data_IF_248854330914
#
_entry.id   IF_248854330914
#
_cell.length_a   1.000
_cell.length_b   1.000
_cell.length_c   1.000
_cell.angle_alpha   90.00
_cell.angle_beta   90.00
_cell.angle_gamma   90.00
#
_symmetry.space_group_name_H-M   'P 1'
#
loop_
_entity.id
_entity.type
_entity.pdbx_description
1 polymer ?
#
# COMPACT_ATOMS: atom_id res chain seq x y z
N UNK A 1 18.89 11.99 -6.03
CA UNK A 1 18.68 11.18 -5.03
C UNK A 1 17.62 11.12 -4.46
N UNK A 2 18.15 12.07 -3.69
CA UNK A 2 16.68 12.30 -2.62
C UNK A 2 16.07 13.47 -3.14
N UNK A 3 14.92 13.15 -2.75
CA UNK A 3 13.98 14.66 -3.02
C UNK A 3 13.94 15.75 -1.96
N UNK A 4 14.05 16.76 -2.67
CA UNK A 4 14.26 18.00 -1.60
C UNK A 4 12.81 18.30 -0.39
N UNK A 5 11.83 17.34 -0.33
CA UNK A 5 11.18 17.20 0.65
C UNK A 5 10.96 16.63 1.54
N UNK A 6 12.16 15.98 1.64
CA UNK A 6 12.23 15.06 2.49
C UNK A 6 13.37 15.37 4.04
N UNK A 7 13.16 15.50 4.71
CA UNK A 7 13.80 15.82 6.26
C UNK A 7 14.26 14.61 6.12
N UNK A 8 15.71 14.15 6.66
CA UNK A 8 16.95 13.44 6.81
C UNK A 8 17.35 13.36 8.55
N UNK A 9 17.08 12.64 9.17
CA UNK A 9 17.88 12.24 10.08
C UNK A 9 18.41 11.34 10.68
N UNK A 10 19.62 11.00 11.43
CA UNK A 10 20.44 9.89 11.99
C UNK A 10 20.26 10.36 13.58
N UNK A 11 19.94 9.10 14.43
CA UNK A 11 19.57 8.99 15.64
C UNK A 11 20.65 8.24 16.30
N UNK A 12 21.87 7.96 17.52
CA UNK A 12 22.40 7.49 17.71
C UNK A 12 22.10 6.77 18.69
N UNK A 13 21.77 5.20 18.40
CA UNK A 13 21.36 4.52 19.69
C UNK A 13 22.23 3.14 19.73
N UNK A 14 22.41 2.47 21.79
CA UNK A 14 22.90 0.91 21.42
C UNK A 14 22.02 0.14 20.96
N UNK A 15 22.64 -0.95 20.66
CA UNK A 15 21.64 -1.82 19.99
C UNK A 15 20.18 -2.31 21.07
N UNK A 16 20.70 -2.66 22.41
CA UNK A 16 20.03 -2.69 23.54
C UNK A 16 19.15 -1.47 23.73
N UNK A 17 18.86 -0.62 23.21
CA UNK A 17 17.90 0.72 23.44
C UNK A 17 17.27 1.35 22.23
N UNK A 18 17.67 0.27 21.07
CA UNK A 18 16.58 0.54 19.61
C UNK A 18 15.06 0.84 20.16
N UNK A 19 14.77 -0.66 20.46
CA UNK A 19 13.19 -1.03 20.61
C UNK A 19 13.01 0.29 21.58
N UNK A 20 13.46 1.07 22.51
CA UNK A 20 12.85 2.07 23.40
C UNK A 20 12.92 3.52 22.49
N UNK A 21 14.18 3.53 22.07
CA UNK A 21 14.30 4.76 21.52
C UNK A 21 13.20 5.10 20.09
N UNK A 22 12.98 3.86 19.71
CA UNK A 22 11.77 3.72 18.39
C UNK A 22 10.67 4.35 19.04
N UNK A 23 9.94 3.43 20.15
CA UNK A 23 9.49 3.49 20.90
C UNK A 23 8.74 5.29 21.02
N UNK A 24 9.89 5.82 22.00
CA UNK A 24 9.70 7.40 22.28
C UNK A 24 9.60 8.35 21.00
N UNK A 25 10.73 8.23 19.56
CA UNK A 25 9.98 8.57 18.17
C UNK A 25 8.72 8.12 18.14
N UNK A 26 7.98 7.37 18.26
CA UNK A 26 6.51 7.03 17.76
C UNK A 26 5.92 8.20 18.95
N UNK A 27 5.81 8.30 20.00
CA UNK A 27 5.08 9.47 21.04
C UNK A 27 5.28 10.85 20.58
N UNK A 28 6.92 11.18 20.36
CA UNK A 28 7.33 12.28 19.77
C UNK A 28 7.16 12.62 18.48
N UNK A 29 7.25 12.01 17.30
CA UNK A 29 6.98 12.59 16.28
C UNK A 29 5.21 11.96 15.42
N UNK A 30 4.48 11.21 16.43
CA UNK A 30 3.42 10.64 16.41
C UNK A 30 2.70 10.74 14.83
N UNK A 31 3.09 9.98 14.19
CA UNK A 31 2.80 9.95 12.78
C UNK A 31 1.35 9.92 12.08
N UNK A 32 1.17 10.23 11.01
CA UNK A 32 -0.19 9.78 10.58
C UNK A 32 -0.13 8.70 9.84
N UNK A 33 1.10 8.48 9.29
CA UNK A 33 1.16 7.10 8.57
C UNK A 33 2.98 6.43 8.18
N UNK A 34 3.43 5.55 8.55
CA UNK A 34 4.76 5.52 8.94
C UNK A 34 5.25 3.85 8.68
N UNK A 35 6.27 3.77 8.40
CA UNK A 35 6.93 2.12 7.63
C UNK A 35 8.05 2.10 8.21
N UNK A 36 8.41 1.15 9.21
CA UNK A 36 9.40 0.80 9.57
C UNK A 36 10.38 -0.16 8.80
N UNK A 37 11.26 -0.05 8.45
CA UNK A 37 12.19 -0.90 7.83
C UNK A 37 13.14 -1.98 9.20
N UNK A 38 13.01 -3.35 8.55
CA UNK A 38 13.87 -3.77 9.66
C UNK A 38 14.86 -4.94 8.66
N UNK A 39 15.86 -5.00 8.77
CA UNK A 39 17.18 -6.14 8.13
C UNK A 39 16.66 -7.69 7.89
N UNK A 40 16.07 -8.16 8.96
CA UNK A 40 15.77 -9.65 8.75
C UNK A 40 13.89 -9.70 9.46
N UNK A 41 13.39 -10.88 8.42
CA UNK A 41 12.11 -11.08 9.10
C UNK A 41 11.92 -11.58 10.38
N UNK A 42 12.73 -11.57 10.88
CA UNK A 42 12.86 -12.02 12.43
C UNK A 42 12.73 -10.66 13.41
N UNK A 43 13.19 -9.93 12.85
CA UNK A 43 13.49 -8.42 13.65
C UNK A 43 11.75 -7.75 13.01
N UNK A 44 11.27 -7.92 12.17
CA UNK A 44 10.02 -7.68 11.53
C UNK A 44 8.95 -8.21 12.79
N UNK A 45 8.89 -9.56 12.62
CA UNK A 45 8.00 -10.13 13.76
C UNK A 45 8.13 -10.21 15.00
N UNK A 46 9.36 -9.80 15.44
CA UNK A 46 9.87 -9.26 16.97
C UNK A 46 8.90 -8.07 17.36
N UNK A 47 9.52 -6.69 16.36
CA UNK A 47 8.98 -5.52 16.40
C UNK A 47 7.66 -5.37 16.27
N UNK A 48 6.83 -6.45 15.46
CA UNK A 48 5.17 -6.32 15.15
C UNK A 48 4.94 -6.77 16.59
N UNK A 49 5.45 -8.21 17.38
CA UNK A 49 4.33 -8.44 18.51
C UNK A 49 4.95 -7.30 19.39
N UNK A 50 5.76 -6.57 19.59
CA UNK A 50 5.87 -5.49 20.84
C UNK A 50 4.67 -4.70 20.52
N UNK A 51 4.67 -3.95 19.38
CA UNK A 51 4.01 -2.95 18.71
C UNK A 51 2.67 -3.81 19.13
N UNK A 52 2.33 -4.78 18.95
CA UNK A 52 0.62 -5.53 18.76
C UNK A 52 0.23 -5.80 20.51
N UNK A 53 1.42 -5.75 21.44
CA UNK A 53 0.94 -5.73 22.92
C UNK A 53 0.94 -4.74 24.04
N UNK A 54 1.22 -3.67 22.47
CA UNK A 54 1.53 -1.94 23.32
C UNK A 54 0.02 -1.72 22.41
N UNK A 55 -1.03 -2.47 21.66
CA UNK A 55 -1.93 -2.19 21.09
C UNK A 55 -2.10 -0.90 20.06
N UNK A 56 -0.37 -0.88 19.12
CA UNK A 56 -0.53 -0.06 18.10
C UNK A 56 -1.47 -0.26 16.64
N UNK A 57 -1.97 0.15 16.33
CA UNK A 57 -2.69 0.00 15.12
C UNK A 57 -1.39 -0.07 13.88
N UNK A 58 -0.88 -1.09 13.64
CA UNK A 58 0.07 -2.19 13.11
C UNK A 58 0.51 -3.14 12.40
N UNK A 59 0.92 -3.61 11.18
CA UNK A 59 0.73 -5.03 10.70
C UNK A 59 2.62 -4.87 9.85
N UNK A 60 2.80 -5.83 9.78
CA UNK A 60 3.85 -6.64 9.05
C UNK A 60 3.94 -6.86 7.65
N UNK A 61 4.74 -6.99 7.26
CA UNK A 61 5.30 -7.47 5.81
C UNK A 61 6.64 -7.78 5.56
N UNK A 62 6.79 -9.28 5.18
CA UNK A 62 8.31 -9.68 4.82
C UNK A 62 7.83 -11.00 4.34
N UNK A 63 9.28 -11.41 3.26
CA UNK A 63 9.28 -12.39 2.48
C UNK A 63 8.95 -14.19 2.88
N UNK A 64 8.65 -14.37 4.21
CA UNK A 64 8.35 -15.90 4.44
C UNK A 64 6.60 -16.02 4.83
N UNK A 65 6.24 -14.40 4.56
CA UNK A 65 4.19 -14.51 4.52
C UNK A 65 3.85 -15.04 2.98
N UNK A 66 2.52 -15.49 2.95
CA UNK A 66 2.00 -15.67 1.55
C UNK A 66 1.64 -14.85 0.73
N UNK A 67 1.82 -14.97 -0.31
CA UNK A 67 1.71 -13.62 -1.42
C UNK A 67 0.02 -13.13 -1.26
N UNK A 68 -1.05 -13.58 -1.11
CA UNK A 68 -2.41 -13.12 -0.69
C UNK A 68 -3.00 -12.60 0.75
N UNK A 69 -1.99 -12.79 1.78
CA UNK A 69 -1.06 -12.40 2.67
C UNK A 69 -0.62 -10.68 2.79
N UNK A 70 0.19 -10.96 1.55
CA UNK A 70 1.06 -9.75 1.65
C UNK A 70 0.31 -8.52 0.39
N UNK A 71 -0.34 -9.37 -0.17
CA UNK A 71 -1.71 -8.14 -0.60
C UNK A 71 -2.60 -7.83 0.10
N UNK A 72 -3.35 -8.38 1.32
CA UNK A 72 -4.07 -7.74 1.94
C UNK A 72 -3.41 -7.00 2.88
N UNK A 73 -2.45 -7.02 3.77
CA UNK A 73 -1.67 -6.07 4.29
C UNK A 73 -1.32 -5.17 3.79
N UNK A 74 -0.96 -5.12 2.47
CA UNK A 74 -0.82 -3.63 1.56
C UNK A 74 -1.92 -3.32 1.26
N UNK A 75 -2.96 -3.44 1.35
CA UNK A 75 -4.27 -2.69 0.58
C UNK A 75 -4.96 -2.29 2.18
N UNK A 76 -5.12 -2.89 3.07
CA UNK A 76 -5.91 -2.23 4.02
C UNK A 76 -4.09 -1.03 4.74
N UNK A 77 -3.13 -1.43 4.45
CA UNK A 77 -2.04 0.00 4.93
C UNK A 77 -2.52 1.03 3.66
N UNK A 78 -2.38 1.11 2.69
CA UNK A 78 -2.56 1.97 1.37
C UNK A 78 -4.37 2.69 1.85
N UNK A 79 -5.28 1.71 2.23
CA UNK A 79 -6.56 2.32 2.67
C UNK A 79 -6.36 2.95 4.44
N UNK A 80 -5.47 3.01 4.83
CA UNK A 80 -5.16 3.68 6.57
C UNK A 80 -6.01 2.66 7.07
N UNK A 81 -6.24 1.66 7.62
CA UNK A 81 -7.13 1.23 8.57
C UNK A 81 -5.84 0.55 9.41
N UNK A 82 -4.39 0.82 9.63
CA UNK A 82 -3.42 1.06 10.17
C UNK A 82 -2.67 2.10 10.00
N UNK A 83 -2.11 2.40 11.17
CA UNK A 83 -0.68 3.43 10.59
C UNK A 83 0.96 3.28 10.59
N UNK A 84 1.02 1.99 11.12
CA UNK A 84 2.28 1.44 11.45
C UNK A 84 2.32 0.50 10.48
N UNK A 85 3.52 0.34 9.65
CA UNK A 85 3.89 -0.86 8.79
C UNK A 85 5.25 -1.63 8.91
N UNK A 86 5.40 -2.36 9.28
CA UNK A 86 6.65 -3.17 9.81
C UNK A 86 7.28 -3.97 8.39
N UNK A 87 8.54 -3.73 8.17
CA UNK A 87 8.82 -4.24 6.89
C UNK A 87 10.17 -4.75 6.42
N UNK A 88 10.60 -5.97 5.74
CA UNK A 88 11.69 -5.83 5.15
C UNK A 88 12.00 -5.08 3.76
N UNK A 89 13.12 -4.69 3.54
CA UNK A 89 13.35 -4.50 1.61
C UNK A 89 12.69 -5.29 0.90
N UNK A 90 13.09 -6.55 1.02
CA UNK A 90 12.65 -7.33 0.23
C UNK A 90 11.07 -7.24 -0.33
N UNK A 91 10.29 -7.45 0.44
CA UNK A 91 8.61 -6.68 0.95
C UNK A 91 8.13 -6.13 0.15
N UNK A 92 8.88 -4.63 0.17
CA UNK A 92 8.42 -3.39 0.16
C UNK A 92 9.26 -3.23 -1.13
N UNK A 93 9.56 -3.53 -2.11
CA UNK A 93 10.19 -3.73 -3.10
C UNK A 93 8.77 -4.10 -4.49
N UNK A 94 8.63 -2.77 -5.49
CA UNK A 94 7.36 -3.38 -6.20
C UNK A 94 6.25 -2.90 -5.63
N UNK A 95 5.89 -2.52 -4.46
CA UNK A 95 5.20 -2.10 -3.93
C UNK A 95 4.64 -0.42 -3.96
N UNK A 96 3.51 -0.22 -4.77
CA UNK A 96 3.46 1.27 -4.64
C UNK A 96 2.74 1.84 -3.43
N UNK A 97 3.47 1.89 -2.25
CA UNK A 97 3.19 2.47 -1.29
C UNK A 97 3.88 4.06 -1.22
N UNK A 98 3.10 5.34 -1.47
CA UNK A 98 3.63 6.50 -1.65
C UNK A 98 2.08 7.15 -0.62
N UNK A 99 2.94 8.79 0.08
CA UNK A 99 2.44 10.00 0.27
C UNK A 99 2.27 9.29 1.92
N UNK A 100 3.72 8.65 2.65
CA UNK A 100 3.86 8.20 3.92
C UNK A 100 4.12 9.30 4.60
N UNK A 101 4.21 9.78 5.93
CA UNK A 101 4.79 10.85 6.28
C UNK A 101 5.96 10.51 6.91
N UNK A 102 5.79 9.75 7.77
CA UNK A 102 7.43 8.69 8.10
C UNK A 102 7.83 7.36 7.57
N UNK A 103 9.17 7.77 7.63
CA UNK A 103 10.10 6.35 7.27
C UNK A 103 11.24 6.18 8.11
N UNK A 104 11.21 5.29 9.00
CA UNK A 104 12.36 4.53 9.94
C UNK A 104 12.87 3.42 9.60
N UNK A 105 14.09 3.74 9.79
CA UNK A 105 15.10 2.55 9.31
C UNK A 105 15.49 2.61 10.83
N UNK A 106 14.45 0.96 11.12
CA UNK A 106 15.07 0.44 12.27
C UNK A 106 16.54 -0.04 12.70
N UNK A 107 16.75 -0.61 10.85
CA UNK A 107 18.35 -1.27 10.58
C UNK A 107 18.39 -0.25 10.04
N UNK A 108 19.75 0.62 9.56
CA UNK A 108 20.67 0.92 9.04
C UNK A 108 20.35 -0.02 7.17
N UNK A 109 19.73 0.17 6.09
CA UNK A 109 20.34 -0.49 5.06
C UNK A 109 21.33 -0.97 4.45
N UNK A 110 21.84 -2.38 4.21
CA UNK A 110 22.92 -2.89 4.03
C UNK A 110 23.60 -2.26 2.48
N UNK A 111 22.67 -1.61 1.63
CA UNK A 111 23.12 -1.72 0.56
C UNK A 111 22.90 0.70 0.37
N UNK A 112 23.21 1.18 0.26
CA UNK A 112 23.06 2.61 0.08
C UNK A 112 22.08 3.09 -0.65
N UNK A 113 21.54 1.91 -1.99
CA UNK A 113 20.69 2.07 -2.98
C UNK A 113 19.66 2.12 -2.15
N UNK A 114 18.95 0.94 -1.17
CA UNK A 114 17.84 0.88 -0.51
C UNK A 114 17.52 1.78 0.28
N UNK A 115 18.59 2.85 1.05
CA UNK A 115 18.00 4.15 1.74
C UNK A 115 17.40 5.00 0.54
N UNK A 116 17.62 5.66 -0.38
CA UNK A 116 16.92 6.01 -1.25
C UNK A 116 15.64 5.20 -1.28
N UNK A 117 15.49 3.88 -1.85
CA UNK A 117 14.13 3.53 -2.15
C UNK A 117 13.35 3.39 -1.12
N UNK A 118 13.96 2.94 0.31
CA UNK A 118 13.17 3.77 1.65
C UNK A 118 12.44 4.79 1.69
N UNK A 119 13.26 5.88 1.84
CA UNK A 119 13.10 7.40 1.69
C UNK A 119 12.51 8.04 1.45
N UNK A 120 12.33 6.73 -0.12
CA UNK A 120 11.46 7.48 -1.56
C UNK A 120 10.09 7.63 -1.08
N UNK A 121 9.33 6.59 0.09
CA UNK A 121 7.94 6.08 0.29
C UNK A 121 7.67 7.21 0.98
N UNK A 122 8.19 8.57 1.64
CA UNK A 122 7.66 10.20 2.36
C UNK A 122 8.16 10.43 0.91
N UNK A 123 7.56 11.94 0.98
CA UNK A 123 7.97 13.37 0.38
C UNK A 123 8.10 13.49 -0.95
N UNK A 124 6.54 12.70 -1.00
CA UNK A 124 6.00 12.53 -2.61
C UNK A 124 4.87 13.34 -2.78
N UNK A 125 4.54 14.31 -4.12
CA UNK A 125 3.02 14.97 -4.46
C UNK A 125 3.12 16.39 -3.40
N UNK A 126 4.52 16.73 -3.13
CA UNK A 126 4.61 18.11 -2.67
C UNK A 126 4.29 18.75 -0.99
N UNK A 127 4.22 17.42 -0.13
CA UNK A 127 4.31 16.95 1.03
C UNK A 127 5.47 16.75 1.37
N UNK A 128 5.99 17.47 2.31
CA UNK A 128 7.07 16.91 3.06
C UNK A 128 7.01 15.81 4.19
N UNK A 129 8.00 14.75 3.75
CA UNK A 129 8.38 13.85 4.53
C UNK A 129 9.64 13.42 5.22
N UNK A 130 9.17 12.84 6.17
CA UNK A 130 10.10 12.34 7.86
C UNK A 130 11.56 11.06 7.18
N UNK A 131 12.25 10.98 7.21
CA UNK A 131 13.22 9.66 6.93
C UNK A 131 14.20 9.59 8.49
N UNK A 132 13.81 8.98 9.24
CA UNK A 132 14.63 8.55 10.57
C UNK A 132 15.80 7.17 10.67
N UNK A 133 16.54 7.25 10.82
CA UNK A 133 17.54 6.05 11.00
C UNK A 133 18.45 6.08 12.10
N UNK A 134 18.10 4.84 12.95
CA UNK A 134 19.13 4.73 14.09
C UNK A 134 19.97 3.93 13.36
N UNK A 135 21.25 4.47 13.96
CA UNK A 135 22.63 3.95 13.99
C UNK A 135 23.34 3.70 15.00
N UNK A 136 24.02 2.54 15.25
CA UNK A 136 24.71 2.04 16.32
C UNK A 136 26.03 1.92 16.32
N UNK A 137 27.16 2.06 17.15
CA UNK A 137 28.46 2.28 16.88
C UNK A 137 29.04 1.09 15.76
N UNK A 138 28.21 0.19 15.49
CA UNK A 138 28.87 -0.64 13.97
C UNK A 138 28.39 -0.26 12.92
N UNK A 139 27.65 1.03 12.73
CA UNK A 139 27.30 1.25 12.02
C UNK A 139 27.82 2.41 10.91
N UNK A 140 28.65 2.99 11.59
CA UNK A 140 29.69 4.40 11.02
C UNK A 140 30.28 3.90 9.85
N UNK A 141 30.21 2.90 9.02
CA UNK A 141 31.03 2.78 7.87
C UNK A 141 29.93 2.77 7.24
N UNK A 142 28.64 1.99 7.17
CA UNK A 142 27.22 1.91 6.40
C UNK A 142 27.03 3.79 6.02
N UNK A 143 26.89 4.10 7.41
CA UNK A 143 26.08 5.87 7.30
C UNK A 143 26.92 6.37 6.34
N UNK A 144 28.20 6.35 6.58
CA UNK A 144 29.16 7.14 5.38
C UNK A 144 29.04 6.70 4.15
N UNK A 145 28.90 5.46 3.69
CA UNK A 145 28.76 4.75 2.36
C UNK A 145 27.42 5.15 1.84
N UNK A 146 26.35 5.52 2.53
CA UNK A 146 25.13 6.45 2.50
C UNK A 146 25.14 7.24 2.19
N UNK A 147 26.30 8.18 3.17
CA UNK A 147 26.19 9.97 2.72
C UNK A 147 26.62 10.24 1.41
N UNK A 148 28.06 9.52 1.60
CA UNK A 148 28.43 9.25 -0.10
C UNK A 148 27.62 9.09 -1.12
N UNK A 149 26.44 8.45 -1.18
CA UNK A 149 26.05 8.14 -1.99
C UNK A 149 25.20 8.83 -2.77
N UNK A 150 24.34 9.72 -1.44
CA UNK A 150 23.63 10.62 -1.51
C UNK A 150 23.88 12.17 -1.55
N UNK A 151 25.32 12.09 -1.05
CA UNK A 151 25.78 13.54 -1.30
C UNK A 151 25.43 14.63 -0.27
N UNK A 152 24.85 14.25 0.79
CA UNK A 152 25.00 15.00 2.00
C UNK A 152 25.01 14.30 3.00
N UNK A 153 26.02 15.11 4.21
CA UNK A 153 25.79 14.53 5.70
C UNK A 153 24.33 14.48 6.25
N UNK A 154 24.08 13.30 6.85
CA UNK A 154 22.38 13.38 7.22
C UNK A 154 22.75 13.66 8.75
N UNK A 155 21.73 15.25 9.10
CA UNK A 155 21.68 15.72 10.57
C UNK A 155 21.95 14.46 11.72
N UNK A 156 22.68 15.02 12.41
CA UNK A 156 22.29 13.69 13.59
C UNK A 156 21.86 14.51 15.20
N UNK A 157 20.62 14.02 15.04
CA UNK A 157 19.99 14.64 16.14
C UNK A 157 19.79 13.73 17.54
N UNK A 158 19.70 13.81 19.19
CA UNK A 158 19.76 12.95 20.10
C UNK A 158 18.42 12.30 19.86
N UNK A 159 18.15 11.01 20.73
CA UNK A 159 17.21 10.24 21.22
C UNK A 159 15.69 11.39 21.33
N UNK A 160 14.57 11.25 21.49
CA UNK A 160 13.61 11.79 22.13
C UNK A 160 14.35 11.95 23.52
N UNK A 161 13.81 13.36 24.52
CA UNK A 161 14.35 13.39 26.11
C UNK A 161 12.56 12.63 26.51
N UNK A 162 12.99 12.36 28.20
CA UNK A 162 12.32 12.36 28.63
C UNK A 162 10.89 13.18 29.05
N UNK A 163 11.23 14.47 29.18
CA UNK A 163 10.57 15.41 29.28
C UNK A 163 10.07 15.73 27.38
N UNK A 164 9.98 15.74 26.38
CA UNK A 164 9.90 15.34 25.16
C UNK A 164 8.95 14.50 24.92
N UNK A 165 8.96 13.18 25.53
CA UNK A 165 8.07 12.35 25.30
C UNK A 165 6.81 12.45 26.32
N UNK A 166 7.18 12.73 27.71
CA UNK A 166 6.18 13.27 28.75
C UNK A 166 5.15 13.60 27.97
N UNK A 167 5.76 15.32 27.70
CA UNK A 167 4.29 16.54 26.77
C UNK A 167 3.83 15.60 25.87
N UNK A 168 4.59 14.76 25.20
CA UNK A 168 3.59 14.52 23.77
C UNK A 168 2.83 13.16 24.17
N UNK A 169 2.67 12.75 25.06
CA UNK A 169 1.98 10.95 25.45
C UNK A 169 0.70 10.93 25.42
N UNK A 170 0.35 11.80 26.21
CA UNK A 170 -1.14 11.68 26.53
C UNK A 170 -1.88 12.20 24.81
N UNK A 171 -1.39 12.83 23.99
CA UNK A 171 -1.93 13.34 22.96
C UNK A 171 -1.63 11.81 21.51
N UNK A 172 -0.35 11.33 21.77
CA UNK A 172 -0.16 10.24 21.19
C UNK A 172 -1.11 9.13 21.79
N UNK A 173 -1.47 8.67 22.63
CA UNK A 173 -2.15 7.80 23.46
C UNK A 173 -3.66 7.58 22.95
N UNK A 174 -4.00 9.11 23.35
CA UNK A 174 -5.73 9.40 22.51
C UNK A 174 -5.30 9.12 21.26
N UNK A 175 -5.04 9.33 20.34
CA UNK A 175 -4.25 8.95 18.47
C UNK A 175 -4.45 7.64 18.70
N UNK A 176 -3.53 6.78 19.61
CA UNK A 176 -3.75 5.19 19.26
C UNK A 176 -5.38 4.58 19.41
N UNK A 177 -5.92 5.14 20.09
CA UNK A 177 -7.35 4.57 20.28
C UNK A 177 -8.28 5.04 19.79
N UNK A 178 -8.03 6.18 18.61
CA UNK A 178 -8.58 6.22 17.14
C UNK A 178 -8.56 5.33 15.85
N UNK A 179 -9.51 4.92 15.86
CA UNK A 179 -9.84 3.55 14.66
C UNK A 179 -9.21 4.56 13.10
N UNK A 180 -8.32 4.38 12.34
CA UNK A 180 -8.39 5.44 11.18
C UNK A 180 -9.30 5.07 10.54
N UNK A 181 -10.01 6.47 10.03
CA UNK A 181 -10.91 6.66 9.18
C UNK A 181 -10.44 5.61 7.99
N UNK A 182 -10.89 5.06 6.71
CA UNK A 182 -10.89 4.40 5.90
C UNK A 182 -10.72 4.97 4.69
N UNK A 183 -9.56 5.38 4.47
CA UNK A 183 -9.37 5.71 2.99
C UNK A 183 -9.90 5.55 1.70
N UNK A 184 -10.37 5.87 1.16
CA UNK A 184 -11.15 5.92 -0.24
C UNK A 184 -9.96 5.49 -1.10
N UNK A 185 -10.05 4.10 -1.34
CA UNK A 185 -8.57 4.15 -2.76
C UNK A 185 -9.43 4.42 -4.03
N UNK A 186 -9.00 5.41 -4.67
CA UNK A 186 -8.86 5.74 -6.07
C UNK A 186 -9.88 3.85 -6.94
N UNK A 187 -8.80 3.10 -6.45
CA UNK A 187 -9.17 1.91 -7.58
C UNK A 187 -10.17 1.35 -6.63
N UNK A 188 -10.44 1.39 -5.42
CA UNK A 188 -11.66 1.42 -4.89
C UNK A 188 -12.96 1.70 -5.60
N UNK A 189 -13.02 2.95 -5.99
CA UNK A 189 -13.79 3.86 -6.37
C UNK A 189 -13.97 3.55 -7.75
N UNK A 190 -13.14 3.20 -8.63
CA UNK A 190 -12.81 2.81 -9.89
C UNK A 190 -13.71 1.24 -10.15
N UNK A 191 -13.32 0.35 -8.79
CA UNK A 191 -13.67 -1.02 -8.92
C UNK A 191 -15.52 -0.84 -8.57
N UNK A 192 -15.84 -0.17 -7.37
CA UNK A 192 -17.24 -0.11 -7.38
C UNK A 192 -18.17 0.22 -8.49
N UNK A 193 -17.36 0.65 -9.73
CA UNK A 193 -18.24 1.02 -10.64
C UNK A 193 -18.01 0.57 -12.14
N UNK A 194 -17.30 -0.62 -11.44
CA UNK A 194 -16.56 -2.14 -12.29
C UNK A 194 -17.76 -2.96 -11.95
N UNK A 195 -18.80 -3.48 -13.00
CA UNK A 195 -19.70 -4.86 -12.97
C UNK A 195 -19.18 -5.42 -13.57
N UNK A 196 -18.72 -7.15 -13.31
CA UNK A 196 -18.46 -8.10 -13.89
C UNK A 196 -20.08 -8.47 -14.42
N UNK A 197 -20.10 -8.80 -15.80
CA UNK A 197 -20.65 -9.73 -16.32
C UNK A 197 -20.75 -11.12 -16.97
N UNK A 198 -21.29 -12.12 -16.30
CA UNK A 198 -21.31 -14.04 -16.85
C UNK A 198 -22.51 -14.05 -17.85
N UNK A 199 -22.32 -14.28 -19.30
CA UNK A 199 -22.84 -14.94 -19.87
C UNK A 199 -22.73 -16.57 -20.23
N UNK A 200 -23.68 -17.24 -20.53
CA UNK A 200 -23.72 -18.61 -20.48
C UNK A 200 -23.78 -18.95 -22.20
N UNK A 201 -22.48 -18.76 -22.84
CA UNK A 201 -21.75 -18.82 -23.95
C UNK A 201 -20.72 -18.30 -24.20
N UNK A 202 -20.03 -18.86 -25.05
CA UNK A 202 -18.18 -18.40 -25.14
C UNK A 202 -17.94 -18.99 -26.70
N UNK A 203 -16.86 -19.91 -26.50
CA UNK A 203 -15.59 -20.01 -27.91
C UNK A 203 -16.64 -21.23 -28.02
N UNK A 204 -17.18 -22.34 -28.13
CA UNK A 204 -18.37 -23.69 -28.00
C UNK A 204 -19.13 -22.53 -29.30
N UNK A 205 -19.84 -21.47 -28.63
CA UNK A 205 -21.11 -21.18 -29.65
C UNK A 205 -20.56 -19.56 -30.21
N UNK A 206 -19.44 -20.11 -30.73
CA UNK A 206 -18.18 -19.19 -31.70
C UNK A 206 -18.81 -17.94 -31.86
N UNK A 207 -18.53 -17.24 -30.41
CA UNK A 207 -18.41 -15.56 -29.79
C UNK A 207 -16.89 -15.90 -29.65
N UNK A 208 -17.26 -13.98 -29.93
CA UNK A 208 -15.69 -13.24 -29.68
C UNK A 208 -15.92 -12.41 -29.55
N UNK A 209 -15.24 -11.57 -28.86
CA UNK A 209 -15.08 -10.16 -28.33
C UNK A 209 -15.62 -9.08 -28.59
N UNK A 210 -15.51 -8.92 -29.85
CA UNK A 210 -15.63 -8.08 -31.20
C UNK A 210 -17.13 -8.12 -31.05
N UNK A 211 -17.93 -9.53 -31.26
CA UNK A 211 -19.15 -9.00 -31.16
C UNK A 211 -20.12 -9.03 -29.91
N UNK A 212 -19.52 -9.03 -28.77
CA UNK A 212 -19.83 -8.12 -27.11
C UNK A 212 -19.32 -6.79 -27.17
N UNK A 213 -18.72 -6.54 -27.85
CA UNK A 213 -18.16 -5.24 -28.10
C UNK A 213 -19.31 -4.39 -28.87
N UNK A 214 -19.14 -4.86 -30.28
CA UNK A 214 -20.28 -4.58 -31.17
C UNK A 214 -21.73 -4.77 -30.85
N UNK A 215 -22.08 -5.33 -29.95
CA UNK A 215 -23.63 -5.66 -29.25
C UNK A 215 -23.70 -4.31 -28.28
N UNK A 216 -23.20 -4.34 -27.05
CA UNK A 216 -23.09 -3.53 -25.80
C UNK A 216 -22.74 -1.71 -25.96
N UNK A 217 -22.08 -1.40 -27.02
CA UNK A 217 -21.54 -0.21 -27.12
C UNK A 217 -22.76 0.48 -28.34
N UNK A 218 -23.70 -0.31 -28.85
CA UNK A 218 -24.89 0.16 -29.60
C UNK A 218 -26.30 0.10 -28.30
N UNK A 219 -25.96 -0.15 -27.05
CA UNK A 219 -27.13 -0.10 -26.45
C UNK A 219 -27.08 1.58 -26.18
N UNK A 220 -28.62 1.97 -25.85
CA UNK A 220 -28.60 3.29 -25.25
C UNK A 220 -27.83 3.94 -23.96
N UNK A 221 -27.43 4.97 -23.97
CA UNK A 221 -26.44 5.17 -23.12
C UNK A 221 -25.22 4.63 -22.42
N UNK A 222 -24.48 3.79 -23.68
CA UNK A 222 -23.25 3.08 -23.15
C UNK A 222 -22.89 3.57 -24.25
N UNK A 223 -21.42 3.24 -24.19
CA UNK A 223 -20.08 3.81 -25.23
C UNK A 223 -19.23 2.39 -25.11
N UNK A 224 -18.95 2.13 -26.12
CA UNK A 224 -17.18 1.18 -26.13
C UNK A 224 -16.04 1.91 -25.08
N UNK A 225 -16.00 2.89 -24.66
CA UNK A 225 -14.89 3.20 -23.15
C UNK A 225 -15.86 2.84 -21.48
N UNK A 226 -17.46 2.01 -21.90
CA UNK A 226 -17.84 1.70 -20.73
C UNK A 226 -17.54 0.07 -20.81
N UNK A 227 -16.53 -0.54 -22.31
CA UNK A 227 -16.64 -1.96 -21.91
C UNK A 227 -15.15 -2.04 -21.67
N UNK A 228 -14.69 -2.81 -19.92
CA UNK A 228 -13.45 -3.13 -19.75
C UNK A 228 -12.64 -4.52 -20.91
N UNK A 229 -12.31 -5.30 -19.53
CA UNK A 229 -11.91 -6.94 -20.12
C UNK A 229 -12.88 -7.57 -20.58
N UNK A 230 -12.37 -8.43 -21.71
CA UNK A 230 -13.32 -8.93 -22.12
C UNK A 230 -13.22 -10.73 -21.99
N UNK A 231 -12.91 -12.01 -21.59
CA UNK A 231 -12.66 -12.62 -20.99
C UNK A 231 -13.39 -14.25 -21.60
N UNK A 232 -13.06 -14.56 -22.75
CA UNK A 232 -14.32 -15.58 -23.36
C UNK A 232 -13.42 -17.18 -23.05
N UNK A 233 -13.76 -18.12 -22.15
CA UNK A 233 -14.18 -19.39 -21.89
C UNK A 233 -14.71 -20.31 -22.85
N UNK A 234 -14.66 -21.75 -22.92
CA UNK A 234 -15.15 -22.25 -23.64
C UNK A 234 -16.92 -22.12 -23.58
N UNK A 235 -17.53 -22.21 -23.03
CA UNK A 235 -18.93 -22.28 -22.23
C UNK A 235 -19.58 -20.88 -22.35
N UNK A 236 -18.61 -19.89 -21.42
CA UNK A 236 -19.20 -18.83 -20.88
C UNK A 236 -18.14 -17.75 -20.93
N UNK A 237 -18.51 -16.48 -21.48
CA UNK A 237 -17.91 -14.85 -21.22
C UNK A 237 -17.82 -13.95 -20.23
N UNK A 238 -17.16 -13.79 -19.15
CA UNK A 238 -17.21 -12.39 -18.65
C UNK A 238 -16.84 -11.38 -19.75
N UNK A 239 -17.65 -10.42 -18.92
CA UNK A 239 -17.33 -8.89 -19.61
C UNK A 239 -17.39 -7.78 -18.63
N UNK A 240 -16.39 -7.34 -18.10
CA UNK A 240 -16.44 -5.86 -17.36
C UNK A 240 -16.64 -5.00 -18.25
N UNK A 241 -17.81 -4.24 -17.08
CA UNK A 241 -18.58 -3.07 -17.58
C UNK A 241 -18.27 -2.05 -16.84
N UNK A 242 -17.73 -0.46 -17.27
CA UNK A 242 -16.86 0.04 -16.04
C UNK A 242 -18.43 1.23 -16.15
N UNK A 243 -17.25 2.64 -15.53
CA UNK A 243 -18.48 3.47 -15.30
C UNK A 243 -19.26 3.55 -14.94
N UNK A 244 -20.04 2.57 -13.57
CA UNK A 244 -21.11 2.68 -12.81
C UNK A 244 -22.47 1.81 -14.29
N UNK A 245 -22.19 1.53 -15.59
CA UNK A 245 -23.00 1.35 -16.43
C UNK A 245 -23.62 -0.23 -16.15
N UNK A 246 -22.95 -1.16 -15.52
CA UNK A 246 -23.00 -2.30 -14.88
C UNK A 246 -24.82 -2.63 -14.91
N UNK A 247 -25.29 -2.16 -13.87
CA UNK A 247 -26.38 -2.56 -14.06
C UNK A 247 -27.47 -2.36 -15.17
N UNK A 248 -27.65 -1.18 -15.83
CA UNK A 248 -27.81 -0.56 -17.05
C UNK A 248 -27.45 -2.09 -18.33
N UNK A 249 -26.61 -2.34 -18.27
CA UNK A 249 -26.28 -3.47 -19.45
C UNK A 249 -26.81 -4.39 -19.03
N UNK A 250 -26.83 -4.77 -17.68
CA UNK A 250 -27.44 -6.27 -17.13
C UNK A 250 -28.62 -6.24 -17.81
N UNK A 251 -29.81 -5.03 -17.49
CA UNK A 251 -30.96 -5.02 -17.90
C UNK A 251 -31.23 -4.83 -19.55
N UNK A 252 -30.72 -4.37 -19.92
CA UNK A 252 -30.92 -4.42 -21.31
C UNK A 252 -30.52 -5.51 -22.29
N UNK A 253 -29.31 -5.85 -21.46
CA UNK A 253 -28.97 -7.56 -22.15
C UNK A 253 -29.80 -8.13 -22.06
N UNK A 254 -30.61 -8.70 -21.15
CA UNK A 254 -31.72 -9.98 -20.68
C UNK A 254 -32.78 -10.10 -22.00
N UNK A 255 -33.11 -8.75 -23.18
CA UNK A 255 -33.88 -8.93 -24.12
C UNK A 255 -32.67 -8.56 -25.41
N UNK A 256 -31.42 -8.56 -25.71
CA UNK A 256 -30.51 -8.58 -26.65
C UNK A 256 -29.86 -9.59 -27.07
N UNK A 257 -29.71 -9.63 -28.13
CA UNK A 257 -29.16 -10.44 -28.99
C UNK A 257 -27.47 -10.34 -29.24
N UNK A 258 -27.01 -11.28 -28.36
CA UNK A 258 -25.17 -11.31 -29.32
C UNK A 258 -25.24 -11.94 -30.56
N UNK A 259 -24.61 -11.52 -32.06
CA UNK A 259 -24.74 -12.61 -32.80
C UNK A 259 -26.34 -13.22 -33.14
N UNK A 260 -27.29 -12.69 -33.06
CA UNK A 260 -28.13 -13.24 -33.41
C UNK A 260 -28.84 -14.31 -32.15
N UNK A 261 -28.14 -14.46 -31.13
CA UNK A 261 -28.51 -15.78 -29.84
C UNK A 261 -28.52 -14.68 -28.95
N UNK A 262 -29.62 -15.24 -27.99
CA UNK A 262 -30.19 -14.98 -26.93
C UNK A 262 -29.31 -16.10 -26.19
N UNK A 263 -28.59 -15.01 -24.88
CA UNK A 263 -27.93 -15.46 -24.15
C UNK A 263 -28.46 -15.22 -22.50
N UNK A 264 -28.55 -16.09 -21.76
CA UNK A 264 -28.49 -15.58 -20.59
C UNK A 264 -27.57 -14.97 -19.90
N UNK A 265 -27.70 -13.81 -19.00
CA UNK A 265 -26.65 -12.80 -18.49
C UNK A 265 -26.53 -12.97 -17.20
N UNK A 266 -26.02 -12.81 -15.96
CA UNK A 266 -25.87 -12.75 -14.76
C UNK A 266 -24.96 -11.46 -14.73
N UNK A 267 -25.10 -11.01 -12.80
CA UNK A 267 -24.04 -10.31 -12.52
C UNK A 267 -22.83 -11.70 -11.75
N UNK A 268 -21.67 -11.28 -12.46
CA UNK A 268 -20.45 -12.35 -12.57
C UNK A 268 -20.34 -11.97 -10.66
N UNK A 269 -19.32 -13.33 -10.20
CA UNK A 269 -18.67 -12.66 -8.85
C UNK A 269 -17.49 -12.24 -9.04
N UNK A 270 -17.65 -11.14 -8.00
CA UNK A 270 -16.05 -10.57 -7.63
C UNK A 270 -14.67 -11.66 -7.61
N UNK A 271 -14.09 -11.99 -7.95
CA UNK A 271 -12.77 -12.67 -7.74
C UNK A 271 -12.13 -11.47 -6.69
#
# INVERSE_FOLDING_TARGET
>A
LTTATIEHEVVRVSEVNKTAVLEDLFIVENPDSCIVFCRTQENVDKLFRVMADLDYPADRIHGGMEQDERIEVMNAFRRGQFRYLVATDVAARGIDITNITHVINYDIPLEKESYVHRTGRTGRAGKTGKAITLVTPKDGRRLAEIESYIGFEIPVVPAPSEEAVDRRREEFEKRLKIVPERKKDKREQLNQQIMKLNFNAGKKKKLRAVDFVGTIAKLDGVNADDIGIITILDNVTDVEILNGKGPLVLEMMQNTTVKGKQLKVRKGKHV
#
